data_IF_214211116816
#
_entry.id   IF_214211116816
#
_cell.length_a   1.000
_cell.length_b   1.000
_cell.length_c   1.000
_cell.angle_alpha   90.00
_cell.angle_beta   90.00
_cell.angle_gamma   90.00
#
_symmetry.space_group_name_H-M   'P 1'
#
loop_
_entity.id
_entity.type
_entity.pdbx_description
1 polymer ?
#
# COMPACT_ATOMS: atom_id res chain seq x y z
N UNK A 1 10.00 -4.47 41.48
CA UNK A 1 9.69 -5.22 40.87
C UNK A 1 10.78 -5.46 39.45
N UNK A 2 12.08 -6.90 40.24
CA UNK A 2 13.43 -6.56 39.37
C UNK A 2 13.59 -7.80 40.20
N UNK A 3 13.18 -9.45 40.17
CA UNK A 3 13.20 -10.71 40.93
C UNK A 3 12.58 -11.41 40.27
N UNK A 4 11.75 -11.90 39.29
CA UNK A 4 11.34 -13.26 38.66
C UNK A 4 11.49 -13.01 37.55
N UNK A 5 12.01 -13.37 36.72
CA UNK A 5 12.62 -14.23 35.63
C UNK A 5 13.83 -14.44 35.50
N UNK A 6 14.61 -15.61 36.18
CA UNK A 6 16.01 -16.16 35.64
C UNK A 6 15.57 -16.90 34.80
N UNK A 7 14.89 -18.04 34.61
CA UNK A 7 14.94 -18.88 33.63
C UNK A 7 13.67 -18.68 32.65
N UNK A 8 12.88 -17.66 32.24
CA UNK A 8 12.10 -17.10 31.24
C UNK A 8 12.72 -17.64 29.76
N UNK A 9 12.94 -18.26 29.23
CA UNK A 9 12.83 -18.59 27.62
C UNK A 9 11.78 -17.71 26.72
N UNK A 10 11.86 -17.15 25.67
CA UNK A 10 10.99 -16.48 24.81
C UNK A 10 11.61 -17.23 23.63
N UNK A 11 10.39 -18.19 22.95
CA UNK A 11 10.54 -18.59 21.66
C UNK A 11 10.14 -17.76 20.92
N UNK A 12 10.40 -17.30 19.69
CA UNK A 12 10.07 -16.55 18.65
C UNK A 12 8.85 -17.76 17.83
N UNK A 13 7.79 -17.74 18.05
CA UNK A 13 7.04 -19.12 17.57
C UNK A 13 6.33 -17.94 16.00
N UNK A 14 7.26 -18.47 14.69
CA UNK A 14 7.04 -18.07 13.87
C UNK A 14 6.47 -16.44 13.49
N UNK A 15 7.48 -15.68 12.50
CA UNK A 15 6.93 -14.69 11.89
C UNK A 15 5.94 -14.44 9.99
N UNK A 16 5.45 -13.70 10.44
CA UNK A 16 4.63 -13.51 8.94
C UNK A 16 5.23 -12.53 8.12
N UNK A 17 6.16 -13.24 7.11
CA UNK A 17 6.55 -12.43 5.96
C UNK A 17 5.68 -12.25 4.59
N UNK A 18 5.67 -10.87 3.93
CA UNK A 18 4.82 -10.81 2.77
C UNK A 18 5.72 -10.17 2.00
N UNK A 19 5.60 -10.89 0.63
CA UNK A 19 6.64 -10.30 0.03
C UNK A 19 6.14 -8.74 -0.39
N UNK A 20 7.16 -8.19 -0.84
CA UNK A 20 7.72 -6.11 -0.72
C UNK A 20 6.72 -5.99 -2.36
N UNK A 21 6.50 -5.50 -2.81
CA UNK A 21 5.88 -4.85 -4.22
C UNK A 21 6.83 -4.31 -4.66
N UNK A 22 7.29 -4.80 -5.70
CA UNK A 22 8.75 -4.45 -6.45
C UNK A 22 8.24 -3.62 -7.72
N UNK A 23 7.35 -2.59 -7.23
CA UNK A 23 6.59 -1.66 -8.65
C UNK A 23 8.23 -0.52 -9.61
N UNK A 24 7.95 -0.28 -10.60
CA UNK A 24 8.62 1.20 -11.15
C UNK A 24 8.37 1.93 -11.38
N UNK A 25 8.89 3.37 -11.21
CA UNK A 25 8.13 4.44 -11.59
C UNK A 25 7.57 5.12 -12.90
N UNK A 26 8.66 4.29 -13.94
CA UNK A 26 9.15 4.08 -14.99
C UNK A 26 7.80 2.94 -16.19
N UNK A 27 7.41 1.94 -15.43
CA UNK A 27 6.28 1.26 -15.62
C UNK A 27 5.26 1.99 -16.53
N UNK A 28 4.90 1.74 -17.36
CA UNK A 28 3.68 2.44 -18.39
C UNK A 28 2.60 2.18 -18.14
N UNK A 29 1.83 1.26 -16.66
CA UNK A 29 1.50 0.99 -15.32
C UNK A 29 1.17 2.13 -14.78
N UNK A 30 2.57 2.71 -14.16
CA UNK A 30 2.42 3.23 -13.13
C UNK A 30 2.48 5.17 -13.97
N UNK A 31 2.56 4.69 -14.93
CA UNK A 31 3.05 6.39 -15.79
C UNK A 31 1.35 6.39 -16.29
N UNK A 32 0.94 5.90 -16.41
CA UNK A 32 -0.89 5.62 -16.94
C UNK A 32 -1.62 6.33 -15.70
N UNK A 33 -1.19 5.68 -14.77
CA UNK A 33 -2.05 6.05 -13.17
C UNK A 33 -1.65 7.25 -12.75
N UNK A 34 -0.25 7.30 -12.96
CA UNK A 34 0.37 9.20 -12.75
C UNK A 34 -0.34 9.71 -13.29
N UNK A 35 -0.59 9.82 -14.56
CA UNK A 35 -1.48 10.85 -15.68
C UNK A 35 -2.94 10.81 -15.41
N UNK A 36 -3.76 10.08 -15.00
CA UNK A 36 -5.14 9.47 -14.89
C UNK A 36 -4.97 10.54 -13.26
N UNK A 37 -4.83 10.48 -12.57
CA UNK A 37 -4.63 10.57 -10.86
C UNK A 37 -4.03 12.40 -10.96
N UNK A 38 -3.54 12.88 -12.03
CA UNK A 38 -2.75 14.11 -11.75
C UNK A 38 -1.88 14.24 -11.10
N UNK A 39 -0.95 13.47 -10.64
CA UNK A 39 -0.21 13.19 -9.57
C UNK A 39 1.38 13.06 -10.15
N UNK A 40 2.42 14.24 -9.46
CA UNK A 40 3.33 14.57 -10.06
C UNK A 40 3.99 13.37 -9.12
N UNK A 41 4.23 13.22 -7.84
CA UNK A 41 5.21 12.44 -6.67
C UNK A 41 4.49 10.74 -6.88
N UNK A 42 5.90 10.10 -7.09
CA UNK A 42 5.34 8.47 -6.53
C UNK A 42 6.01 8.60 -5.13
N UNK A 43 5.83 8.12 -4.55
CA UNK A 43 5.63 7.64 -3.19
C UNK A 43 6.13 6.08 -3.32
N UNK A 44 7.15 5.76 -2.00
CA UNK A 44 7.51 4.38 -1.66
C UNK A 44 7.08 4.60 -0.04
N UNK A 45 6.35 3.73 -0.11
CA UNK A 45 5.56 3.76 1.24
C UNK A 45 6.36 2.08 2.14
N UNK A 46 6.62 2.80 3.66
CA UNK A 46 6.87 1.29 4.33
C UNK A 46 5.90 0.56 4.58
N UNK A 47 4.91 0.40 4.18
CA UNK A 47 3.54 -0.14 5.26
C UNK A 47 3.38 -1.76 4.65
N UNK A 48 3.53 -2.75 5.04
CA UNK A 48 3.05 -3.85 4.62
C UNK A 48 1.47 -4.17 4.19
N UNK A 49 1.68 -4.33 2.84
CA UNK A 49 0.17 -5.14 2.02
C UNK A 49 -0.01 -5.94 1.54
N UNK A 50 -1.00 -6.82 0.90
CA UNK A 50 -1.20 -7.68 -0.64
C UNK A 50 -0.51 -8.04 -1.30
N UNK A 51 0.06 -6.51 -1.59
CA UNK A 51 0.56 -6.22 -3.11
C UNK A 51 1.21 -7.25 -3.72
N UNK A 52 2.38 -7.55 -2.66
CA UNK A 52 3.60 -8.01 -3.23
C UNK A 52 3.32 -9.49 -3.59
N UNK A 53 2.54 -10.55 -2.77
CA UNK A 53 1.77 -11.80 -2.80
C UNK A 53 1.02 -11.61 -3.87
N UNK A 54 0.41 -10.63 -4.49
CA UNK A 54 -0.30 -10.60 -6.03
C UNK A 54 0.48 -10.91 -6.60
N UNK A 55 1.51 -9.60 -6.32
CA UNK A 55 2.42 -9.91 -7.36
C UNK A 55 3.37 -10.78 -8.20
N UNK A 56 3.54 -11.55 -6.82
CA UNK A 56 4.36 -12.90 -6.97
C UNK A 56 3.12 -13.78 -7.82
N UNK A 57 2.29 -14.18 -7.33
CA UNK A 57 0.92 -15.12 -7.29
C UNK A 57 0.64 -15.10 -8.79
N UNK A 58 0.57 -14.05 -8.97
CA UNK A 58 -0.65 -13.79 -10.21
C UNK A 58 0.02 -13.24 -11.58
N UNK A 59 1.38 -12.62 -11.23
CA UNK A 59 2.06 -12.22 -12.10
C UNK A 59 1.53 -10.84 -12.54
N UNK A 60 0.93 -10.58 -12.67
CA UNK A 60 0.36 -9.30 -12.84
C UNK A 60 1.31 -7.39 -12.52
N UNK A 61 1.33 -6.78 -13.67
CA UNK A 61 1.60 -5.39 -13.10
C UNK A 61 0.65 -4.82 -11.85
N UNK A 62 0.71 -4.09 -10.54
CA UNK A 62 0.34 -3.44 -9.70
C UNK A 62 0.97 -2.40 -9.48
N UNK A 63 -0.08 -1.59 -9.68
CA UNK A 63 -0.22 -0.30 -8.86
C UNK A 63 -0.92 0.18 -8.07
N UNK A 64 -0.45 0.99 -6.50
CA UNK A 64 -1.47 1.17 -5.50
C UNK A 64 -1.38 2.98 -5.83
N UNK A 65 -2.88 3.01 -5.48
CA UNK A 65 -3.34 3.82 -6.01
C UNK A 65 -4.25 4.38 -3.98
N UNK A 66 -3.95 5.60 -3.39
CA UNK A 66 -4.29 6.01 -2.54
C UNK A 66 -4.91 6.89 -2.43
N UNK A 67 -6.06 7.46 -1.38
CA UNK A 67 -6.77 8.42 -1.11
C UNK A 67 -5.84 9.52 -0.21
N UNK A 68 -4.06 9.51 -0.12
CA UNK A 68 -3.39 9.84 0.18
C UNK A 68 -2.74 9.68 1.38
N UNK A 69 -2.93 10.85 2.15
CA UNK A 69 -2.01 10.87 3.96
C UNK A 69 -2.80 9.76 4.47
N UNK A 70 -3.22 9.06 4.54
CA UNK A 70 -3.57 8.17 5.92
C UNK A 70 -2.51 8.33 7.22
N UNK A 71 -3.04 9.45 7.55
CA UNK A 71 -2.27 9.23 8.80
C UNK A 71 -3.02 8.86 10.37
N UNK A 72 -3.76 8.22 9.83
CA UNK A 72 -4.75 8.20 11.14
C UNK A 72 -5.12 6.11 11.09
N UNK A 73 -4.46 5.55 10.40
CA UNK A 73 -4.74 4.39 10.01
C UNK A 73 -4.49 3.49 10.99
N UNK A 74 -5.51 2.70 11.82
CA UNK A 74 -5.13 1.82 13.09
C UNK A 74 -5.27 2.69 14.47
N UNK A 75 -5.80 3.86 14.45
CA UNK A 75 -6.09 5.21 15.66
C UNK A 75 -7.32 5.28 15.85
N UNK A 76 -7.52 5.04 16.92
CA UNK A 76 -9.06 5.80 17.33
C UNK A 76 -9.98 6.60 16.84
N UNK A 77 -9.08 7.41 16.49
CA UNK A 77 -9.52 8.69 15.22
C UNK A 77 -9.55 8.31 13.94
N UNK A 78 -9.11 6.96 13.58
CA UNK A 78 -9.43 7.02 12.12
C UNK A 78 -10.65 7.47 11.24
N UNK A 79 -10.20 8.25 10.42
CA UNK A 79 -11.33 8.89 9.84
C UNK A 79 -10.40 9.24 8.58
N UNK A 80 -11.83 9.56 7.09
CA UNK A 80 -11.50 9.95 5.92
C UNK A 80 -12.06 11.27 5.65
N UNK A 81 -11.27 11.81 4.77
CA UNK A 81 -12.13 13.69 4.24
C UNK A 81 -13.20 13.05 3.17
N UNK A 82 -14.95 13.04 3.48
CA UNK A 82 -15.76 12.95 2.27
C UNK A 82 -15.35 12.91 0.79
N UNK A 83 -14.76 14.19 0.72
CA UNK A 83 -14.19 14.69 -0.48
C UNK A 83 -13.03 14.45 -1.43
N UNK A 84 -12.06 13.43 -0.29
CA UNK A 84 -11.44 12.19 -0.81
C UNK A 84 -11.95 10.92 -1.42
N UNK A 85 -13.25 10.49 -0.15
CA UNK A 85 -13.64 9.45 -0.80
C UNK A 85 -14.49 9.74 -2.32
N UNK A 86 -14.98 10.52 -2.47
CA UNK A 86 -15.55 11.53 -3.51
C UNK A 86 -14.67 11.74 -4.90
N UNK A 87 -13.48 11.88 -4.83
CA UNK A 87 -12.46 11.68 -5.92
C UNK A 87 -11.92 10.43 -5.81
N UNK A 88 -11.85 9.19 -5.29
CA UNK A 88 -11.27 8.38 -5.37
C UNK A 88 -12.48 7.57 -6.09
N UNK A 89 -13.37 7.81 -5.88
CA UNK A 89 -14.75 7.24 -6.81
C UNK A 89 -14.82 7.38 -7.90
N UNK A 90 -14.15 9.02 -8.70
CA UNK A 90 -14.76 9.22 -9.81
C UNK A 90 -13.46 8.73 -9.78
N UNK A 91 -12.20 8.95 -9.97
CA UNK A 91 -10.58 8.35 -10.61
C UNK A 91 -11.02 6.66 -10.90
N UNK A 92 -11.51 5.98 -9.86
CA UNK A 92 -11.94 4.57 -10.05
C UNK A 92 -12.86 3.89 -11.47
N UNK A 93 -13.70 5.11 -11.48
CA UNK A 93 -14.53 4.96 -12.90
C UNK A 93 -13.90 5.53 -14.34
N UNK A 94 -12.96 6.00 -13.84
CA UNK A 94 -11.94 6.29 -15.59
C UNK A 94 -10.80 5.07 -16.01
N UNK A 95 -11.32 5.09 -17.64
CA UNK A 95 -10.81 4.36 -18.26
C UNK A 95 -8.96 4.71 -18.32
N UNK A 96 -8.24 3.45 -18.05
CA UNK A 96 -6.91 3.25 -18.15
C UNK A 96 -6.82 3.15 -19.57
N UNK A 97 -6.01 4.07 -20.58
CA UNK A 97 -5.53 4.02 -22.00
C UNK A 97 -3.84 3.77 -21.25
N UNK A 98 -3.33 2.53 -21.30
CA UNK A 98 -2.27 2.05 -21.42
C UNK A 98 -1.72 2.15 -23.06
N UNK A 99 -0.78 3.32 -23.45
CA UNK A 99 -0.23 3.62 -24.86
C UNK A 99 0.75 1.77 -25.35
N UNK A 100 0.33 0.89 -26.27
CA UNK A 100 1.20 0.29 -26.87
C UNK A 100 2.10 0.53 -27.63
#
# INVERSE_FOLDING_TARGET
MRQKCLDATAELLKTVFIESLNASKEAALTTGVRCLCKVEIVWKKSDSIESGLFQECLEIPLVIVTPGSIQVGHTASEHVHVAVMEHCWILSRQRLRVGG
#
